data_IF_049530315474
#
_entry.id   IF_049530315474
#
_cell.length_a   1.000
_cell.length_b   1.000
_cell.length_c   1.000
_cell.angle_alpha   90.00
_cell.angle_beta   90.00
_cell.angle_gamma   90.00
#
_symmetry.space_group_name_H-M   'P 1'
#
loop_
_entity.id
_entity.type
_entity.pdbx_description
1 polymer ?
#
# COMPACT_ATOMS: atom_id res chain seq x y z
N UNK A 1 31.71 69.41 -24.55
CA UNK A 1 30.60 69.64 -25.70
C UNK A 1 29.51 68.47 -25.02
N UNK A 2 28.33 68.65 -24.42
CA UNK A 2 27.20 67.75 -24.16
C UNK A 2 27.15 66.89 -25.16
N UNK A 3 26.66 65.56 -24.47
CA UNK A 3 24.99 64.92 -25.23
C UNK A 3 24.71 63.54 -24.17
N UNK A 4 24.11 64.08 -23.24
CA UNK A 4 22.06 63.80 -23.11
C UNK A 4 22.78 61.61 -23.40
N UNK A 5 22.46 61.15 -22.09
CA UNK A 5 20.77 60.47 -21.70
C UNK A 5 20.07 60.21 -22.53
N UNK A 6 19.90 58.47 -22.52
CA UNK A 6 18.66 57.76 -22.20
C UNK A 6 19.05 56.16 -22.19
N UNK A 7 18.69 55.57 -21.06
CA UNK A 7 17.10 54.88 -20.88
C UNK A 7 17.13 53.24 -21.43
N UNK A 8 17.26 52.78 -21.22
CA UNK A 8 15.70 51.62 -20.78
C UNK A 8 16.40 50.61 -20.05
N UNK A 9 15.65 49.40 -19.39
CA UNK A 9 15.79 48.31 -17.80
C UNK A 9 15.71 47.32 -18.88
N UNK A 10 16.01 46.35 -18.84
CA UNK A 10 15.57 44.96 -19.44
C UNK A 10 15.51 44.23 -18.08
N UNK A 11 14.38 44.29 -17.97
CA UNK A 11 14.05 43.53 -16.83
C UNK A 11 13.94 41.90 -16.35
N UNK A 12 15.10 41.57 -15.37
CA UNK A 12 14.07 40.42 -14.36
C UNK A 12 12.96 39.63 -15.27
N UNK A 13 13.44 38.74 -15.48
CA UNK A 13 12.60 37.14 -15.78
C UNK A 13 13.06 35.96 -15.00
N UNK A 14 13.37 35.73 -13.57
CA UNK A 14 13.52 34.61 -12.94
C UNK A 14 12.45 34.20 -13.14
N UNK A 15 11.69 33.67 -13.93
CA UNK A 15 10.47 32.24 -13.89
C UNK A 15 11.03 31.08 -13.72
N UNK A 16 11.41 31.39 -12.03
CA UNK A 16 11.08 29.73 -11.12
C UNK A 16 9.85 29.21 -11.29
N UNK A 17 9.96 28.31 -12.43
CA UNK A 17 8.94 27.42 -12.21
C UNK A 17 8.31 26.86 -10.99
N UNK A 18 7.58 26.95 -10.06
CA UNK A 18 7.69 26.62 -9.23
C UNK A 18 6.32 25.42 -10.10
N UNK A 19 7.26 24.36 -9.82
CA UNK A 19 6.61 22.72 -10.01
C UNK A 19 5.59 22.80 -8.71
N UNK A 20 4.53 21.94 -9.04
CA UNK A 20 3.40 21.66 -8.08
C UNK A 20 3.94 20.95 -7.86
N UNK A 21 4.45 20.25 -6.41
CA UNK A 21 4.85 19.40 -5.85
C UNK A 21 3.49 18.60 -5.72
N UNK A 22 2.70 17.95 -6.26
CA UNK A 22 1.93 17.37 -6.22
C UNK A 22 1.92 16.06 -5.33
N UNK A 23 2.36 16.33 -4.22
CA UNK A 23 2.50 15.38 -3.40
C UNK A 23 0.79 15.30 -2.69
N UNK A 24 0.42 14.07 -3.48
CA UNK A 24 -1.14 13.73 -2.76
C UNK A 24 -0.72 13.37 -1.45
N UNK A 25 -1.02 14.15 -0.58
CA UNK A 25 -0.47 13.93 0.62
C UNK A 25 -1.58 12.82 1.14
N UNK A 26 -1.22 11.86 1.59
CA UNK A 26 -1.55 10.80 2.59
C UNK A 26 -2.43 11.57 3.55
N UNK A 27 -3.62 11.94 3.80
CA UNK A 27 -4.40 12.68 4.37
C UNK A 27 -4.31 12.07 5.85
N UNK A 28 -3.05 13.34 6.95
CA UNK A 28 -3.03 12.71 8.54
C UNK A 28 -3.51 11.57 8.96
N UNK A 29 -4.98 12.03 8.75
CA UNK A 29 -6.07 11.10 9.37
C UNK A 29 -6.53 9.53 8.65
N UNK A 30 -5.49 8.90 7.40
CA UNK A 30 -5.73 7.88 7.46
C UNK A 30 -5.35 6.71 8.27
N UNK A 31 -6.27 5.56 8.32
CA UNK A 31 -5.71 5.13 9.23
C UNK A 31 -5.38 3.85 8.84
N UNK A 32 -4.21 3.21 9.94
CA UNK A 32 -3.09 2.34 9.51
C UNK A 32 -3.49 1.34 9.76
N UNK A 33 -2.80 -0.19 9.05
CA UNK A 33 -3.12 -1.34 8.57
C UNK A 33 -2.95 -1.80 10.43
N UNK A 34 -2.33 -1.43 11.36
CA UNK A 34 -2.25 -1.77 13.31
C UNK A 34 -3.61 -1.41 13.57
N UNK A 35 -4.43 0.24 13.30
CA UNK A 35 -4.75 0.77 13.85
C UNK A 35 -6.56 0.08 13.31
N UNK A 36 -6.39 -0.58 12.11
CA UNK A 36 -7.60 -1.24 11.70
C UNK A 36 -7.78 -2.73 12.37
N UNK A 37 -6.93 -2.77 12.41
CA UNK A 37 -6.76 -4.26 12.91
C UNK A 37 -6.72 -3.88 14.33
N UNK A 38 -6.84 -3.39 15.29
CA UNK A 38 -7.00 -2.94 16.51
C UNK A 38 -8.39 -2.82 16.97
N UNK A 39 -8.85 -2.12 15.50
CA UNK A 39 -10.55 -1.72 15.56
C UNK A 39 -11.21 -2.93 15.32
N UNK A 40 -10.68 -3.71 14.81
CA UNK A 40 -11.45 -5.11 14.04
C UNK A 40 -11.92 -5.93 15.70
N UNK A 41 -10.70 -6.08 16.04
CA UNK A 41 -10.20 -6.62 17.35
C UNK A 41 -11.45 -6.35 18.44
N UNK A 42 -11.32 -4.99 18.62
CA UNK A 42 -12.05 -4.75 19.45
C UNK A 42 -13.51 -4.49 19.22
N UNK A 43 -14.10 -4.58 17.70
CA UNK A 43 -15.45 -5.10 17.24
C UNK A 43 -15.39 -6.35 17.65
N UNK A 44 -14.74 -7.29 17.64
CA UNK A 44 -14.87 -8.28 18.23
C UNK A 44 -14.97 -8.90 19.45
N UNK A 45 -14.59 -8.29 19.56
CA UNK A 45 -14.31 -8.17 21.72
C UNK A 45 -15.49 -8.15 22.07
N UNK A 46 -16.19 -6.97 21.65
CA UNK A 46 -17.81 -6.85 22.05
C UNK A 46 -18.87 -8.02 21.85
N UNK A 47 -18.31 -8.68 21.32
CA UNK A 47 -19.30 -10.29 20.97
C UNK A 47 -18.59 -11.26 22.03
N UNK A 48 -17.87 -10.83 22.11
CA UNK A 48 -17.00 -12.14 23.62
C UNK A 48 -18.39 -11.87 24.61
N UNK A 49 -18.94 -13.20 24.67
CA UNK A 49 -19.61 -13.74 26.36
C UNK A 49 -19.26 -12.65 27.65
N UNK A 50 -17.96 -12.99 27.81
CA UNK A 50 -17.05 -12.32 29.18
C UNK A 50 -17.30 -11.10 29.40
N UNK A 51 -17.42 -10.16 27.73
CA UNK A 51 -17.36 -8.76 27.48
C UNK A 51 -18.78 -8.13 27.74
N UNK A 52 -19.68 -8.79 27.42
CA UNK A 52 -21.32 -8.95 27.24
C UNK A 52 -21.67 -8.29 28.79
N UNK A 53 -20.83 -9.69 29.88
CA UNK A 53 -21.70 -9.70 30.99
C UNK A 53 -20.67 -8.55 31.74
N UNK A 54 -19.63 -7.68 31.23
CA UNK A 54 -19.01 -5.93 32.22
C UNK A 54 -20.09 -5.05 31.82
N UNK A 55 -20.03 -4.28 32.80
CA UNK A 55 -20.77 -3.17 32.91
C UNK A 55 -20.74 -2.26 31.59
N UNK A 56 -21.36 -1.76 30.28
CA UNK A 56 -20.80 -1.23 29.56
C UNK A 56 -20.00 0.23 29.54
N UNK A 57 -19.83 0.74 30.55
CA UNK A 57 -18.85 1.97 31.04
C UNK A 57 -17.12 1.66 31.35
N UNK A 58 -17.00 0.07 31.57
CA UNK A 58 -16.42 -0.93 31.92
C UNK A 58 -15.73 -1.16 30.66
N UNK A 59 -16.29 -1.79 30.24
CA UNK A 59 -15.99 -2.44 28.82
C UNK A 59 -14.15 -2.25 28.22
N UNK A 60 -14.29 -0.90 27.29
CA UNK A 60 -13.66 -0.33 26.73
C UNK A 60 -11.95 -0.45 27.76
N UNK A 61 -12.21 -0.82 29.39
CA UNK A 61 -11.10 -0.56 29.80
C UNK A 61 -10.30 -2.23 30.02
N UNK A 62 -11.68 -3.01 30.33
CA UNK A 62 -11.16 -4.29 30.14
C UNK A 62 -10.74 -4.72 28.98
N UNK A 63 -11.52 -4.52 27.89
CA UNK A 63 -10.38 -4.93 26.57
C UNK A 63 -8.97 -4.28 26.44
N UNK A 64 -9.03 -3.07 26.70
CA UNK A 64 -8.06 -2.05 26.31
C UNK A 64 -6.80 -2.97 27.67
N UNK A 65 -7.29 -3.78 28.55
CA UNK A 65 -5.88 -4.29 29.43
C UNK A 65 -5.85 -5.68 28.90
N UNK A 66 -6.49 -6.72 28.90
CA UNK A 66 -6.82 -7.96 27.52
C UNK A 66 -5.93 -7.80 26.29
N UNK A 67 -6.02 -6.84 25.57
CA UNK A 67 -5.30 -6.27 24.55
C UNK A 67 -3.76 -6.19 24.60
N UNK A 68 -3.53 -5.48 25.99
CA UNK A 68 -2.09 -5.04 26.17
C UNK A 68 -1.73 -3.89 25.93
N UNK A 69 -3.10 -3.26 25.34
CA UNK A 69 -2.33 -1.77 24.65
C UNK A 69 -3.06 -0.74 25.89
N UNK A 70 -2.55 0.57 25.66
CA UNK A 70 -3.20 1.86 26.98
C UNK A 70 -4.35 2.24 26.52
N UNK A 71 -5.28 2.36 27.43
CA UNK A 71 -6.59 2.60 26.66
C UNK A 71 -6.60 3.74 26.28
N UNK A 72 -5.97 4.91 26.44
CA UNK A 72 -6.03 6.44 25.50
C UNK A 72 -5.58 5.71 23.89
N UNK A 73 -5.02 4.82 23.68
CA UNK A 73 -4.95 4.02 22.44
C UNK A 73 -5.68 3.77 21.96
N UNK A 74 -6.43 2.89 22.90
CA UNK A 74 -7.66 2.23 22.00
C UNK A 74 -8.37 2.94 21.82
N UNK A 75 -9.14 3.89 23.07
CA UNK A 75 -10.11 4.76 22.69
C UNK A 75 -9.84 5.88 21.35
N UNK A 76 -8.90 6.68 21.13
CA UNK A 76 -8.51 7.23 20.23
C UNK A 76 -8.47 6.01 18.86
N UNK A 77 -8.35 4.68 18.74
CA UNK A 77 -7.99 3.67 17.21
C UNK A 77 -9.84 3.82 17.37
N UNK A 78 -10.87 3.55 18.28
CA UNK A 78 -12.16 3.27 18.29
C UNK A 78 -12.98 3.99 17.42
N UNK A 79 -12.38 5.55 18.26
CA UNK A 79 -13.24 6.67 17.84
C UNK A 79 -12.96 7.53 16.00
N UNK A 80 -11.37 6.45 15.40
CA UNK A 80 -11.13 7.00 14.32
C UNK A 80 -11.82 5.79 13.75
N UNK A 81 -11.95 4.57 13.71
CA UNK A 81 -12.73 3.31 13.21
C UNK A 81 -14.41 4.27 12.87
N UNK A 82 -14.71 4.28 13.59
CA UNK A 82 -16.23 4.60 13.95
C UNK A 82 -16.71 5.70 12.75
N UNK A 83 -15.63 6.43 12.67
CA UNK A 83 -15.64 7.81 11.16
C UNK A 83 -15.26 7.22 9.98
N UNK A 84 -14.21 6.22 9.71
CA UNK A 84 -13.86 5.87 8.57
C UNK A 84 -13.62 4.69 8.20
N UNK A 85 -14.26 3.61 9.56
CA UNK A 85 -13.80 2.03 8.43
C UNK A 85 -14.54 1.49 8.04
N UNK A 86 -15.95 2.29 7.98
CA UNK A 86 -17.00 1.65 6.91
C UNK A 86 -16.67 1.66 5.51
N UNK A 87 -16.70 1.14 4.50
CA UNK A 87 -16.25 1.29 3.34
C UNK A 87 -14.59 1.51 2.93
N UNK A 88 -14.23 1.58 4.51
CA UNK A 88 -12.39 1.72 4.10
C UNK A 88 -11.83 0.91 3.27
N UNK A 89 -11.68 -0.46 2.89
CA UNK A 89 -11.09 -1.10 2.38
C UNK A 89 -11.53 -0.84 0.76
N UNK A 90 -12.63 -0.97 0.71
CA UNK A 90 -13.43 -0.63 -0.79
C UNK A 90 -12.80 0.90 -1.36
N UNK A 91 -12.73 2.08 -0.70
CA UNK A 91 -11.86 2.95 -0.97
C UNK A 91 -10.60 2.80 -0.93
N UNK A 92 -9.49 2.31 -0.05
CA UNK A 92 -8.31 1.70 -0.42
C UNK A 92 -7.47 0.60 -1.59
N UNK A 93 -8.50 -0.37 -1.85
CA UNK A 93 -8.92 -1.02 -3.35
C UNK A 93 -9.01 0.54 -3.89
N UNK A 94 -10.19 0.74 -4.29
CA UNK A 94 -9.91 1.95 -6.24
C UNK A 94 -8.83 2.64 -5.79
N UNK A 95 -8.09 3.25 -4.96
CA UNK A 95 -7.57 4.01 -5.00
C UNK A 95 -5.56 3.16 -5.40
N UNK A 96 -5.58 2.50 -4.63
CA UNK A 96 -4.64 1.53 -4.94
C UNK A 96 -4.76 0.87 -6.81
N UNK A 97 -6.01 0.29 -7.11
CA UNK A 97 -6.54 0.08 -8.93
C UNK A 97 -6.17 1.49 -9.21
N UNK A 98 -6.17 2.49 -9.02
CA UNK A 98 -6.47 3.63 -9.38
C UNK A 98 -4.53 4.20 -9.74
N UNK A 99 -3.65 4.13 -8.93
CA UNK A 99 -2.13 4.37 -8.86
C UNK A 99 -1.41 3.85 -9.51
N UNK A 100 -1.95 1.91 -9.54
CA UNK A 100 -1.54 0.93 -10.09
C UNK A 100 -1.43 1.05 -11.76
N UNK A 101 -2.83 1.51 -12.38
CA UNK A 101 -3.18 1.51 -13.64
C UNK A 101 -2.62 2.64 -14.05
N UNK A 102 -2.46 3.54 -13.52
CA UNK A 102 -1.64 5.10 -14.03
C UNK A 102 -0.55 4.85 -14.08
N UNK A 103 0.26 4.12 -12.92
CA UNK A 103 1.86 3.93 -13.37
C UNK A 103 2.20 3.77 -14.25
N UNK A 104 3.57 4.47 -15.22
CA UNK A 104 4.30 4.70 -16.85
C UNK A 104 4.66 2.94 -16.38
N UNK A 105 5.05 2.42 -15.67
CA UNK A 105 6.02 0.97 -16.07
C UNK A 105 5.13 -0.05 -15.73
N UNK A 106 3.95 0.01 -15.03
CA UNK A 106 3.22 -1.30 -14.62
C UNK A 106 1.95 -1.09 -14.77
N UNK A 107 1.47 -0.09 -15.03
CA UNK A 107 -0.23 0.31 -15.69
C UNK A 107 -0.68 -0.36 -16.08
N UNK A 108 -0.34 -0.52 -17.73
CA UNK A 108 -0.83 -1.90 -18.77
C UNK A 108 -0.85 -3.43 -18.45
N UNK A 109 0.10 -3.72 -17.42
CA UNK A 109 0.12 -5.55 -16.93
C UNK A 109 -0.73 -5.69 -16.29
N UNK A 110 -1.06 -4.40 -15.36
CA UNK A 110 -1.91 -4.55 -14.19
C UNK A 110 -3.19 -5.25 -14.53
N UNK A 111 -3.89 -6.78 -13.84
CA UNK A 111 -5.01 -7.49 -14.60
C UNK A 111 -6.24 -7.09 -13.61
N UNK A 112 -5.60 -7.52 -11.97
CA UNK A 112 -6.63 -7.51 -10.75
C UNK A 112 -5.83 -6.84 -9.89
N UNK A 113 -6.39 -6.42 -8.89
CA UNK A 113 -6.50 -5.73 -7.82
C UNK A 113 -7.69 -5.64 -6.55
N UNK A 114 -7.63 -6.74 -5.68
CA UNK A 114 -8.31 -7.40 -4.76
C UNK A 114 -7.98 -6.64 -3.25
N UNK A 115 -8.61 -6.11 -2.13
CA UNK A 115 -8.11 -6.20 -0.88
C UNK A 115 -9.39 -6.97 0.00
N UNK A 116 -8.50 -8.02 0.78
CA UNK A 116 -9.58 -8.80 1.66
C UNK A 116 -9.73 -8.64 2.85
N UNK A 117 -10.79 -8.55 3.53
CA UNK A 117 -9.94 -8.20 5.57
C UNK A 117 -10.41 -9.49 5.94
N UNK A 118 -9.62 -10.04 6.47
CA UNK A 118 -9.15 -11.44 7.15
C UNK A 118 -8.81 -11.44 8.64
N UNK A 119 -10.48 -10.78 9.40
CA UNK A 119 -10.69 -10.35 10.69
C UNK A 119 -9.33 -9.44 11.34
N UNK A 120 -9.51 -8.28 10.41
CA UNK A 120 -9.16 -7.22 11.19
C UNK A 120 -7.67 -7.04 10.32
N UNK A 121 -6.89 -8.16 9.79
CA UNK A 121 -5.64 -8.25 8.79
C UNK A 121 -6.14 -8.14 7.25
N UNK A 122 -6.32 -6.91 6.56
CA UNK A 122 -5.83 -6.77 5.22
C UNK A 122 -4.61 -7.21 4.09
N UNK A 123 -5.17 -8.02 3.09
CA UNK A 123 -4.39 -8.62 2.57
C UNK A 123 -4.48 -8.19 1.04
N UNK A 124 -3.65 -7.25 0.18
CA UNK A 124 -3.98 -6.87 -0.82
C UNK A 124 -3.07 -8.14 -1.75
N UNK A 125 -4.24 -8.67 -2.97
CA UNK A 125 -4.34 -9.68 -3.86
C UNK A 125 -3.73 -8.73 -4.56
N UNK A 126 -2.73 -8.66 -5.54
CA UNK A 126 -2.59 -8.36 -6.68
C UNK A 126 -1.70 -9.34 -7.69
N UNK A 127 -2.33 -9.10 -9.06
CA UNK A 127 -1.56 -9.97 -10.08
C UNK A 127 -1.57 -9.10 -11.11
N UNK A 128 -0.71 -9.05 -12.26
CA UNK A 128 -0.40 -8.46 -13.61
C UNK A 128 0.05 -9.49 -14.68
N UNK A 129 0.35 -9.08 -16.13
CA UNK A 129 0.61 -10.20 -17.04
C UNK A 129 2.12 -9.39 -16.73
N UNK A 130 2.92 -10.56 -17.16
CA UNK A 130 4.63 -10.58 -17.54
C UNK A 130 4.56 -10.68 -18.66
N UNK A 131 5.22 -9.74 -19.33
CA UNK A 131 5.71 -9.22 -20.98
C UNK A 131 7.10 -9.15 -20.88
N UNK A 132 7.71 -9.24 -20.10
CA UNK A 132 9.31 -9.30 -20.07
C UNK A 132 10.00 -10.05 -18.33
N UNK A 133 10.50 -11.49 -18.73
CA UNK A 133 11.03 -12.62 -17.88
C UNK A 133 12.18 -11.39 -16.85
N UNK A 134 12.92 -10.22 -17.45
CA UNK A 134 14.02 -9.70 -16.69
C UNK A 134 13.66 -8.51 -15.70
N UNK A 135 12.29 -8.25 -16.02
CA UNK A 135 12.03 -7.39 -15.59
C UNK A 135 10.59 -7.24 -14.54
N UNK A 136 10.94 -8.93 -14.06
CA UNK A 136 10.02 -9.14 -13.08
C UNK A 136 9.65 -8.38 -11.76
N UNK A 137 11.48 -8.74 -11.37
CA UNK A 137 11.68 -8.08 -9.68
C UNK A 137 11.03 -6.60 -9.84
N UNK A 138 11.45 -5.81 -10.74
CA UNK A 138 11.23 -4.45 -11.22
C UNK A 138 9.78 -4.28 -11.08
N UNK A 139 9.18 -4.76 -11.65
CA UNK A 139 7.74 -5.03 -11.68
C UNK A 139 7.13 -5.33 -10.29
N UNK A 140 7.61 -6.50 -9.71
CA UNK A 140 6.70 -6.87 -8.49
C UNK A 140 7.27 -5.52 -7.27
N UNK A 141 8.60 -5.08 -7.06
CA UNK A 141 9.03 -3.98 -6.57
C UNK A 141 8.00 -2.89 -6.77
N UNK A 142 7.72 -2.06 -8.51
CA UNK A 142 6.88 -1.46 -8.50
C UNK A 142 5.44 -1.61 -7.69
N UNK A 143 5.08 -2.61 -8.11
CA UNK A 143 3.63 -3.20 -7.56
C UNK A 143 3.19 -2.61 -6.06
N UNK A 144 4.32 -4.14 -5.33
CA UNK A 144 4.46 -3.52 -4.12
C UNK A 144 4.21 -2.08 -3.26
N UNK A 145 5.30 -1.34 -4.01
CA UNK A 145 5.90 0.15 -3.35
C UNK A 145 4.18 0.86 -3.75
N UNK A 146 3.41 0.91 -4.69
CA UNK A 146 2.43 1.19 -5.21
C UNK A 146 1.56 1.16 -3.90
N UNK A 147 1.05 -0.20 -3.87
CA UNK A 147 0.06 -1.01 -2.88
C UNK A 147 0.38 -0.21 -1.92
N UNK A 148 1.15 -0.68 -1.24
CA UNK A 148 1.48 0.44 -0.18
C UNK A 148 1.62 1.87 0.37
N UNK A 149 1.67 2.27 -0.72
CA UNK A 149 1.68 4.13 -0.36
C UNK A 149 -0.01 4.00 -0.52
N UNK A 150 -0.86 3.55 -1.81
CA UNK A 150 -2.38 3.89 -1.98
C UNK A 150 -3.42 2.97 -0.84
N UNK A 151 -2.56 1.93 -0.51
CA UNK A 151 -3.57 0.86 0.71
C UNK A 151 -2.61 1.00 2.03
N UNK A 152 -2.80 1.96 2.66
CA UNK A 152 -2.20 2.05 4.00
C UNK A 152 -3.03 1.39 5.11
N UNK A 153 -4.15 0.40 4.99
CA UNK A 153 -4.83 -0.15 5.67
C UNK A 153 -4.33 -1.77 5.43
N UNK A 154 -3.50 -1.95 4.20
CA UNK A 154 -3.16 -3.55 3.76
C UNK A 154 -1.85 -3.48 4.63
N UNK A 155 -1.73 -5.05 5.23
CA UNK A 155 -0.96 -5.37 6.04
C UNK A 155 0.33 -6.29 5.30
N UNK A 156 -0.48 -6.76 4.45
CA UNK A 156 0.45 -7.53 3.79
C UNK A 156 -0.02 -8.16 1.85
N UNK A 157 1.35 -8.18 1.56
CA UNK A 157 0.84 -7.73 -0.21
C UNK A 157 0.91 -9.03 -0.75
N UNK A 158 0.39 -9.95 -1.36
CA UNK A 158 0.39 -11.24 -1.79
C UNK A 158 0.09 -11.24 -3.77
N UNK A 159 1.60 -11.52 -4.37
CA UNK A 159 1.61 -10.85 -5.48
C UNK A 159 2.03 -12.14 -6.48
N UNK A 160 1.52 -11.59 -7.70
CA UNK A 160 1.83 -13.09 -8.43
C UNK A 160 1.48 -12.22 -10.05
N UNK A 161 2.24 -12.77 -10.76
CA UNK A 161 2.74 -12.38 -12.48
C UNK A 161 1.92 -13.76 -13.29
N UNK A 162 1.25 -13.23 -14.26
CA UNK A 162 1.07 -14.32 -15.23
C UNK A 162 1.60 -14.08 -16.65
N UNK A 163 2.53 -15.18 -17.40
CA UNK A 163 2.87 -15.40 -18.68
C UNK A 163 1.57 -16.05 -19.40
N UNK A 164 0.65 -15.61 -20.17
CA UNK A 164 -0.94 -16.25 -20.65
C UNK A 164 -1.57 -16.77 -19.41
N UNK A 165 -2.00 -17.64 -19.36
CA UNK A 165 -2.88 -18.74 -18.58
C UNK A 165 -1.52 -19.42 -17.28
N UNK A 166 -0.38 -19.40 -17.18
CA UNK A 166 0.49 -19.80 -16.28
C UNK A 166 1.34 -18.61 -15.59
N UNK A 167 0.91 -19.25 -14.11
CA UNK A 167 1.66 -18.46 -12.87
C UNK A 167 3.08 -18.77 -12.89
N UNK A 168 4.17 -17.80 -13.31
CA UNK A 168 5.63 -17.29 -13.43
C UNK A 168 5.96 -16.54 -12.24
N UNK A 169 5.55 -15.92 -11.66
CA UNK A 169 5.88 -15.10 -10.55
C UNK A 169 5.11 -15.09 -8.87
N UNK A 170 5.54 -15.51 -7.99
CA UNK A 170 4.58 -15.21 -6.66
C UNK A 170 5.53 -14.92 -5.63
N UNK A 171 5.19 -14.52 -4.66
CA UNK A 171 5.66 -13.71 -3.35
C UNK A 171 4.80 -12.96 -2.65
N UNK A 172 5.12 -12.81 -1.34
CA UNK A 172 4.61 -12.19 -0.68
C UNK A 172 5.87 -10.97 -0.25
N UNK A 173 4.79 -9.79 0.51
CA UNK A 173 5.75 -8.93 1.49
C UNK A 173 4.71 -8.11 2.09
N UNK A 174 5.18 -7.54 3.68
CA UNK A 174 4.49 -6.98 4.43
C UNK A 174 4.72 -5.39 3.89
N UNK A 175 2.86 -4.77 3.75
CA UNK A 175 3.32 -3.07 3.69
C UNK A 175 3.83 -2.34 4.11
N UNK A 176 4.63 -2.50 5.54
CA UNK A 176 5.33 -1.80 6.02
C UNK A 176 7.26 -1.91 5.09
N UNK A 177 7.16 -3.09 5.07
CA UNK A 177 8.59 -3.96 4.14
C UNK A 177 8.61 -2.86 3.17
N UNK A 178 7.27 -2.76 1.82
CA UNK A 178 7.31 -2.55 0.88
C UNK A 178 7.19 -1.00 0.61
N UNK A 179 6.99 -0.21 1.55
CA UNK A 179 7.28 0.83 1.87
C UNK A 179 8.23 1.78 1.73
N UNK A 180 9.03 1.21 2.27
CA UNK A 180 10.70 1.38 2.12
C UNK A 180 11.55 1.24 0.52
N UNK A 181 10.54 0.49 -0.52
CA UNK A 181 11.13 0.53 -2.02
C UNK A 181 11.16 2.17 -2.02
N UNK A 182 12.21 2.60 -2.57
CA UNK A 182 12.30 3.70 -3.40
C UNK A 182 12.16 3.72 -4.92
N UNK A 183 11.07 3.97 -5.13
CA UNK A 183 10.67 3.89 -6.74
C UNK A 183 11.87 4.19 -7.83
N UNK A 184 12.51 5.79 -7.19
CA UNK A 184 13.51 5.94 -8.44
C UNK A 184 15.08 4.99 -8.21
N UNK A 185 15.17 4.36 -7.47
CA UNK A 185 16.05 3.34 -7.27
C UNK A 185 15.69 1.88 -7.87
N UNK A 186 14.37 1.71 -8.42
CA UNK A 186 14.40 0.46 -8.35
C UNK A 186 14.72 -0.43 -9.61
N UNK A 187 15.11 0.20 -10.91
CA UNK A 187 15.71 -0.21 -11.75
C UNK A 187 17.12 -0.70 -11.33
N UNK A 188 18.16 -0.32 -10.09
CA UNK A 188 19.17 -0.30 -9.58
C UNK A 188 19.16 -1.69 -8.97
N UNK A 189 17.61 -1.54 -7.87
CA UNK A 189 17.90 -2.43 -6.86
C UNK A 189 16.95 -3.46 -6.44
N UNK A 190 16.20 -3.42 -7.49
CA UNK A 190 14.96 -4.86 -7.87
C UNK A 190 15.17 -5.93 -7.43
N UNK A 191 16.51 -6.64 -8.43
CA UNK A 191 16.82 -7.90 -8.51
C UNK A 191 18.04 -8.01 -6.97
N UNK A 192 18.53 -7.37 -6.22
CA UNK A 192 19.19 -7.45 -5.75
C UNK A 192 18.83 -7.24 -4.35
N UNK A 193 18.31 -6.01 -4.07
CA UNK A 193 18.14 -5.52 -2.63
C UNK A 193 16.61 -5.27 -2.17
N UNK A 194 15.66 -5.09 -3.40
CA UNK A 194 14.44 -4.96 -3.05
C UNK A 194 14.17 -6.61 -2.62
N UNK A 195 14.00 -7.29 -3.97
CA UNK A 195 14.00 -8.72 -3.76
C UNK A 195 13.64 -9.61 -2.73
N UNK A 196 15.04 -9.33 -1.71
CA UNK A 196 14.97 -9.40 -0.24
C UNK A 196 13.90 -9.07 0.39
N UNK A 197 13.34 -7.92 0.30
CA UNK A 197 11.94 -7.41 1.22
C UNK A 197 11.26 -8.82 0.74
N UNK A 198 10.92 -9.03 0.04
CA UNK A 198 9.93 -10.87 -0.21
C UNK A 198 10.15 -11.64 0.19
N UNK A 199 9.13 -12.47 0.59
CA UNK A 199 9.37 -13.62 1.46
C UNK A 199 8.14 -14.84 0.22
N UNK A 200 8.24 -16.18 0.35
CA UNK A 200 7.67 -17.14 -0.16
C UNK A 200 8.28 -16.72 -1.56
N UNK A 201 8.99 -16.48 -2.40
CA UNK A 201 9.35 -15.95 -3.64
C UNK A 201 9.69 -16.80 -4.33
N UNK A 202 8.78 -17.48 -5.51
CA UNK A 202 8.87 -18.41 -6.66
C UNK A 202 9.27 -17.74 -7.99
N UNK A 203 10.36 -18.12 -8.86
CA UNK A 203 10.04 -17.61 -10.64
C UNK A 203 10.48 -18.75 -11.22
N UNK A 204 9.59 -18.94 -11.93
CA UNK A 204 9.86 -19.88 -13.16
C UNK A 204 10.41 -20.03 -14.00
N UNK A 205 11.46 -18.32 -14.29
CA UNK A 205 12.38 -18.13 -15.18
C UNK A 205 14.05 -18.77 -14.39
N UNK A 206 13.63 -17.92 -13.04
CA UNK A 206 15.30 -18.35 -12.27
C UNK A 206 14.92 -20.15 -11.76
N UNK A 207 14.44 -21.32 -12.76
CA UNK A 207 14.43 -22.52 -12.47
C UNK A 207 13.56 -22.74 -10.80
N UNK A 208 12.60 -21.37 -10.45
CA UNK A 208 12.10 -22.40 -8.83
C UNK A 208 10.53 -22.06 -9.20
N UNK A 209 9.58 -22.46 -10.04
CA UNK A 209 8.17 -22.25 -10.85
C UNK A 209 7.45 -22.19 -9.21
N UNK A 210 6.63 -21.32 -9.30
CA UNK A 210 5.25 -21.70 -8.07
C UNK A 210 4.84 -22.59 -7.98
N UNK A 211 3.91 -23.52 -6.80
CA UNK A 211 3.68 -24.69 -6.43
C UNK A 211 2.27 -24.80 -7.60
N UNK A 212 1.39 -23.81 -7.51
CA UNK A 212 0.05 -23.46 -8.09
C UNK A 212 0.24 -22.70 -9.29
N UNK A 213 0.62 -23.52 -10.66
CA UNK A 213 1.06 -23.08 -12.03
C UNK A 213 -0.34 -22.12 -12.43
N UNK A 214 -1.56 -22.86 -11.92
CA UNK A 214 -3.19 -22.49 -12.27
C UNK A 214 -3.01 -21.50 -11.61
N UNK A 215 -4.51 -20.57 -12.10
CA UNK A 215 -5.29 -19.07 -10.83
C UNK A 215 -4.57 -18.05 -12.14
N UNK A 216 -4.14 -18.27 -13.38
CA UNK A 216 -4.15 -17.37 -14.64
C UNK A 216 -5.38 -16.88 -15.16
N UNK A 217 -6.38 -17.57 -14.75
CA UNK A 217 -7.82 -17.29 -16.19
C UNK A 217 -7.93 -15.40 -16.53
N UNK A 218 -8.00 -15.73 -17.80
CA UNK A 218 -8.56 -14.63 -18.75
C UNK A 218 -9.54 -13.67 -18.13
#
# INVERSE_FOLDING_TARGET
MARFLTLLALCLSLLAAAAPKSLLAVEPDAMSADEYKLYREYQAALEDERVKKIKPKRRMRAIARNFGVPLKKLARVVKKGEQVADGLVEANQAAALKALKSHPKVGSLIRDLELVDQGGVVVAYVNWVNSDKDRLAQEAAYVARIVAEAAPVAHLLALWSCNGTVKVFTAKIRSSAAARIREERVEDFAATRYLRLFEDVHNAFAGNPPKDQKGCSE
#
